data_IF_106251717218
#
_entry.id   IF_106251717218
#
_cell.length_a   1.000
_cell.length_b   1.000
_cell.length_c   1.000
_cell.angle_alpha   90.00
_cell.angle_beta   90.00
_cell.angle_gamma   90.00
#
_symmetry.space_group_name_H-M   'P 1'
#
loop_
_entity.id
_entity.type
_entity.pdbx_description
1 polymer ?
#
# COMPACT_ATOMS: atom_id res chain seq x y z
N UNK A 1 5.17 -8.58 11.13
CA UNK A 1 4.07 -8.97 9.96
C UNK A 1 5.01 -9.36 8.99
N UNK A 2 5.55 -10.57 8.56
CA UNK A 2 6.78 -10.80 7.64
C UNK A 2 6.59 -10.47 6.53
N UNK A 3 7.26 -10.37 5.93
CA UNK A 3 7.40 -9.90 4.53
C UNK A 3 8.23 -10.97 3.90
N UNK A 4 7.98 -12.02 2.55
CA UNK A 4 9.36 -12.83 2.31
C UNK A 4 9.94 -12.42 1.22
N UNK A 5 10.78 -11.92 1.51
CA UNK A 5 11.82 -11.62 0.35
C UNK A 5 13.12 -12.02 0.10
N UNK A 6 13.58 -11.74 -1.40
CA UNK A 6 15.18 -12.82 -1.94
C UNK A 6 16.15 -12.31 -0.88
N UNK A 7 17.10 -13.42 -0.89
CA UNK A 7 18.08 -13.52 0.02
C UNK A 7 19.48 -13.49 -1.24
N UNK A 8 20.16 -12.87 -0.47
CA UNK A 8 21.78 -13.31 -1.54
C UNK A 8 21.75 -15.05 -1.58
N UNK A 9 22.26 -15.20 -2.26
CA UNK A 9 22.36 -16.86 -2.96
C UNK A 9 21.51 -17.58 -3.50
N UNK A 10 20.29 -16.49 -3.67
CA UNK A 10 19.44 -17.42 -4.11
C UNK A 10 18.13 -18.12 -3.17
N UNK A 11 18.75 -17.63 -1.88
CA UNK A 11 17.46 -17.96 -1.11
C UNK A 11 16.20 -16.68 -0.80
N UNK A 12 15.64 -17.13 0.36
CA UNK A 12 14.67 -15.92 0.58
C UNK A 12 14.67 -16.01 1.96
N UNK A 13 14.57 -15.08 2.97
CA UNK A 13 14.36 -14.39 4.29
C UNK A 13 13.19 -13.28 4.21
N UNK A 14 12.17 -13.82 5.72
CA UNK A 14 11.25 -12.99 6.58
C UNK A 14 11.85 -11.83 6.66
N UNK A 15 11.48 -10.85 6.51
CA UNK A 15 11.49 -9.47 6.78
C UNK A 15 10.34 -8.71 7.44
N UNK A 16 10.85 -8.05 8.48
CA UNK A 16 10.02 -7.39 9.54
C UNK A 16 10.32 -5.81 8.77
N UNK A 17 9.31 -5.16 9.23
CA UNK A 17 9.94 -3.53 9.85
C UNK A 17 9.76 -2.48 8.79
N UNK A 18 10.42 -1.27 8.76
CA UNK A 18 9.98 0.06 7.64
C UNK A 18 10.19 0.18 6.47
N UNK A 19 11.25 -0.90 6.39
CA UNK A 19 12.57 -0.68 5.15
C UNK A 19 11.98 -1.66 4.36
N UNK A 20 10.80 -2.76 4.86
CA UNK A 20 10.43 -3.73 3.82
C UNK A 20 8.55 -2.62 3.49
N UNK A 21 8.38 -2.34 4.56
CA UNK A 21 6.75 -1.54 4.34
C UNK A 21 7.35 -0.22 3.10
N UNK A 22 8.38 1.02 3.17
CA UNK A 22 8.46 1.71 2.21
C UNK A 22 9.39 0.88 0.87
N UNK A 23 10.18 -0.14 1.05
CA UNK A 23 10.11 -0.69 -0.54
C UNK A 23 8.79 -1.16 -0.98
N UNK A 24 7.63 -1.68 -0.09
CA UNK A 24 6.39 -1.81 -0.81
C UNK A 24 5.27 -0.78 -1.66
N UNK A 25 5.83 0.61 -0.53
CA UNK A 25 5.53 2.09 -1.20
C UNK A 25 5.48 2.49 -2.29
N UNK A 26 7.53 1.90 -2.45
CA UNK A 26 8.04 2.33 -3.41
C UNK A 26 7.65 1.95 -4.78
N UNK A 27 7.86 0.69 -4.37
CA UNK A 27 7.24 -0.68 -5.67
C UNK A 27 5.73 0.09 -6.26
N UNK A 28 4.64 0.06 -5.60
CA UNK A 28 3.39 0.92 -6.01
C UNK A 28 3.71 1.79 -6.34
N UNK A 29 4.32 2.76 -6.01
CA UNK A 29 4.73 4.32 -6.71
C UNK A 29 5.30 3.94 -8.42
N UNK A 30 6.23 2.85 -8.28
CA UNK A 30 6.74 2.90 -9.59
C UNK A 30 5.73 2.38 -10.67
N UNK A 31 4.99 1.21 -9.82
CA UNK A 31 3.59 0.87 -11.35
C UNK A 31 2.59 2.22 -11.60
N UNK A 32 2.41 3.42 -10.41
CA UNK A 32 1.43 4.47 -10.51
C UNK A 32 2.34 5.13 -12.03
N UNK A 33 3.34 5.78 -11.54
CA UNK A 33 4.04 6.38 -12.37
C UNK A 33 4.19 5.63 -13.91
N UNK A 34 4.39 4.36 -13.85
CA UNK A 34 4.12 3.19 -15.37
C UNK A 34 3.28 3.74 -16.11
N UNK A 35 1.91 2.73 -15.75
CA UNK A 35 0.91 2.86 -15.38
C UNK A 35 -0.23 3.82 -15.61
N UNK A 36 -0.65 4.72 -14.16
CA UNK A 36 -1.50 5.71 -14.50
C UNK A 36 -1.88 6.68 -15.72
N UNK A 37 -2.73 6.89 -15.91
CA UNK A 37 -3.31 7.57 -16.99
C UNK A 37 -2.53 9.11 -16.65
N UNK A 38 -3.03 10.13 -15.62
CA UNK A 38 -2.26 11.08 -15.17
C UNK A 38 -1.24 11.40 -15.50
N UNK A 39 0.22 9.98 -15.74
CA UNK A 39 1.11 10.39 -16.11
C UNK A 39 1.83 9.55 -17.11
N UNK A 40 1.18 8.93 -18.59
CA UNK A 40 0.98 8.84 -19.93
C UNK A 40 1.15 9.75 -20.42
N UNK A 41 2.76 10.13 -20.94
CA UNK A 41 3.34 11.00 -21.89
C UNK A 41 3.48 12.10 -22.44
N UNK A 42 4.69 13.01 -21.94
CA UNK A 42 4.83 14.34 -21.38
C UNK A 42 4.34 15.73 -20.58
N UNK A 43 3.42 14.88 -20.37
CA UNK A 43 1.60 16.09 -19.64
C UNK A 43 1.75 15.95 -18.36
N UNK A 44 3.47 15.76 -17.15
CA UNK A 44 3.63 16.34 -16.39
C UNK A 44 5.30 16.59 -16.46
N UNK A 45 6.03 17.91 -16.27
CA UNK A 45 6.99 17.49 -16.33
C UNK A 45 8.15 17.03 -14.80
N UNK A 46 8.63 16.27 -15.30
CA UNK A 46 9.50 15.86 -13.73
C UNK A 46 10.00 16.52 -12.90
N UNK A 47 9.08 17.07 -11.91
CA UNK A 47 9.38 18.01 -11.18
C UNK A 47 8.33 18.12 -9.81
N UNK A 48 8.27 18.69 -8.86
CA UNK A 48 7.78 18.62 -7.31
C UNK A 48 6.35 18.71 -7.69
N UNK A 49 5.70 19.37 -8.94
CA UNK A 49 4.16 19.20 -8.77
C UNK A 49 3.84 17.55 -8.95
N UNK A 50 4.86 16.80 -10.11
CA UNK A 50 4.51 15.01 -10.41
C UNK A 50 4.87 14.56 -9.10
N UNK A 51 5.78 14.70 -8.13
CA UNK A 51 5.65 14.15 -6.93
C UNK A 51 4.76 14.12 -6.19
N UNK A 52 4.39 15.49 -5.91
CA UNK A 52 2.89 15.71 -5.15
C UNK A 52 1.67 15.01 -5.70
N UNK A 53 1.85 14.81 -6.85
CA UNK A 53 0.47 13.92 -7.73
C UNK A 53 0.44 13.05 -6.87
N UNK A 54 1.47 12.37 -7.67
CA UNK A 54 1.54 10.81 -6.88
C UNK A 54 1.32 10.87 -5.68
N UNK A 55 2.17 11.94 -4.80
CA UNK A 55 1.52 11.53 -3.23
C UNK A 55 0.17 11.34 -3.02
N UNK A 56 -0.57 12.22 -3.37
CA UNK A 56 -2.13 12.67 -3.64
C UNK A 56 -2.83 11.59 -3.85
N UNK A 57 -2.36 10.45 -5.19
CA UNK A 57 -2.55 9.06 -6.00
C UNK A 57 -2.80 8.24 -4.84
N UNK A 58 -1.87 7.90 -4.04
CA UNK A 58 -1.25 6.86 -3.40
C UNK A 58 -2.29 7.46 -1.57
N UNK A 59 -1.81 8.73 -1.54
CA UNK A 59 -3.00 8.84 0.10
C UNK A 59 -4.41 8.38 -0.49
N UNK A 60 -4.87 9.08 -1.05
CA UNK A 60 -5.97 8.96 -1.63
C UNK A 60 -6.80 7.22 -1.75
N UNK A 61 -5.96 6.25 -2.33
CA UNK A 61 -6.10 4.73 -2.24
C UNK A 61 -5.85 4.46 -1.03
N UNK A 62 -5.67 4.92 0.23
CA UNK A 62 -5.20 4.44 1.54
C UNK A 62 -6.73 4.20 2.33
N UNK A 63 -7.19 2.66 2.69
CA UNK A 63 -7.57 2.59 3.12
C UNK A 63 -7.43 2.65 4.80
N UNK A 64 -7.96 2.90 5.90
CA UNK A 64 -8.07 3.34 7.13
C UNK A 64 -7.95 1.95 8.11
N UNK A 65 -6.73 1.71 8.87
CA UNK A 65 -6.75 0.80 9.44
C UNK A 65 -6.82 0.62 10.93
N UNK A 66 -7.34 2.03 11.75
CA UNK A 66 -7.79 2.19 12.91
C UNK A 66 -9.15 3.17 13.02
N UNK A 67 -9.75 3.27 13.64
CA UNK A 67 -10.68 4.11 13.85
C UNK A 67 -10.67 5.44 13.82
N UNK A 68 -11.43 6.53 13.53
CA UNK A 68 -10.74 7.92 13.84
C UNK A 68 -10.79 8.20 15.13
N UNK A 69 -9.74 9.25 15.85
CA UNK A 69 -9.85 9.32 17.03
C UNK A 69 -8.92 8.64 17.77
N UNK A 70 -8.85 7.15 18.06
CA UNK A 70 -7.91 6.55 18.40
C UNK A 70 -6.46 6.51 18.03
N UNK A 71 -5.31 6.37 19.25
CA UNK A 71 -3.71 6.76 19.47
C UNK A 71 -3.76 5.75 17.79
N UNK A 72 -3.87 4.67 17.60
CA UNK A 72 -3.37 3.37 16.21
C UNK A 72 -3.97 4.50 15.31
N UNK A 73 -5.12 5.13 15.24
CA UNK A 73 -5.07 6.31 14.23
C UNK A 73 -3.67 7.43 13.89
N UNK A 74 -3.18 7.51 14.59
CA UNK A 74 -1.97 8.26 14.63
C UNK A 74 -0.32 7.47 14.30
N UNK A 75 -0.90 6.29 14.18
CA UNK A 75 0.24 5.99 14.44
C UNK A 75 0.11 5.13 12.46
N UNK A 76 -0.76 5.10 12.11
CA UNK A 76 -0.97 4.25 11.18
C UNK A 76 -1.08 4.99 9.67
N UNK A 77 -1.30 7.18 10.39
CA UNK A 77 -1.83 7.82 8.64
C UNK A 77 -2.52 7.23 7.74
N UNK A 78 -2.81 7.48 7.06
CA UNK A 78 -3.70 7.37 6.08
C UNK A 78 -4.21 5.76 5.70
N UNK A 79 -3.49 5.08 6.37
CA UNK A 79 -3.82 3.93 6.69
C UNK A 79 -2.84 2.40 5.43
N UNK A 80 -3.46 1.69 5.04
CA UNK A 80 -2.88 0.69 4.09
C UNK A 80 -3.25 1.17 2.43
N UNK A 81 -2.76 1.36 1.57
CA UNK A 81 -2.53 1.72 -0.19
C UNK A 81 -3.14 0.40 -0.43
N UNK A 82 -4.49 1.38 -1.50
CA UNK A 82 -4.92 -0.22 -2.14
C UNK A 82 -4.38 -0.10 -3.94
N UNK A 83 -3.68 -0.86 -4.08
CA UNK A 83 -2.94 -1.04 -5.63
C UNK A 83 -3.77 -0.97 -6.30
N UNK A 84 -5.00 -1.80 -6.76
CA UNK A 84 -5.74 -1.33 -7.67
C UNK A 84 -6.95 0.10 -7.58
N UNK A 85 -7.01 0.40 -6.49
CA UNK A 85 -7.57 2.04 -6.43
C UNK A 85 -6.06 2.93 -6.67
N UNK A 86 -4.98 2.79 -6.82
CA UNK A 86 -4.04 3.76 -6.99
C UNK A 86 -3.58 3.73 -8.54
N UNK A 87 -3.86 2.49 -9.35
CA UNK A 87 -3.59 2.28 -10.30
C UNK A 87 -4.95 3.00 -11.44
N UNK A 88 -6.04 3.22 -10.82
CA UNK A 88 -7.41 3.77 -11.38
C UNK A 88 -8.20 2.68 -12.14
N UNK A 89 -7.87 1.29 -11.49
CA UNK A 89 -8.66 0.01 -11.82
C UNK A 89 -9.45 -0.38 -11.67
N UNK A 90 -9.85 0.08 -10.06
CA UNK A 90 -11.28 -0.44 -9.26
C UNK A 90 -11.35 1.05 -8.79
N UNK A 91 -13.01 1.28 -9.30
CA UNK A 91 -13.85 2.47 -8.17
C UNK A 91 -13.50 2.37 -6.59
N UNK A 92 -13.21 3.63 -5.89
CA UNK A 92 -12.42 2.65 -4.62
C UNK A 92 -13.22 1.87 -3.93
N UNK A 93 -13.36 0.81 -3.63
CA UNK A 93 -14.23 -0.55 -3.36
C UNK A 93 -14.09 -0.99 -1.72
N UNK A 94 -14.43 -0.28 -1.05
CA UNK A 94 -14.22 -0.75 0.27
C UNK A 94 -14.85 -2.12 0.85
N UNK A 95 -13.67 -2.81 0.56
CA UNK A 95 -13.73 -4.61 0.99
C UNK A 95 -14.06 -4.26 2.07
N UNK A 96 -15.54 -4.82 2.43
CA UNK A 96 -15.97 -5.30 4.15
C UNK A 96 -14.81 -5.95 4.77
N UNK A 97 -14.79 -5.86 6.20
CA UNK A 97 -13.79 -6.39 6.77
C UNK A 97 -13.17 -7.93 6.25
N UNK A 98 -12.14 -8.52 6.44
CA UNK A 98 -12.30 -10.18 6.15
C UNK A 98 -12.56 -10.67 7.39
N UNK A 99 -13.96 -11.32 7.14
CA UNK A 99 -14.09 -12.36 8.15
C UNK A 99 -12.75 -13.26 9.00
N UNK A 100 -11.99 -13.00 10.14
CA UNK A 100 -11.37 -13.56 10.94
C UNK A 100 -10.98 -15.12 10.30
N UNK A 101 -10.01 -15.41 9.70
CA UNK A 101 -9.69 -17.14 9.64
C UNK A 101 -8.83 -17.33 11.20
N UNK A 102 -9.51 -17.57 12.00
CA UNK A 102 -8.71 -18.46 12.89
C UNK A 102 -9.71 -18.84 13.91
N UNK A 103 -10.68 -19.65 14.45
CA UNK A 103 -11.01 -20.53 15.55
C UNK A 103 -10.30 -21.49 15.99
N UNK A 104 -9.91 -21.29 17.25
CA UNK A 104 -9.00 -22.65 17.83
C UNK A 104 -9.77 -23.31 18.13
N UNK A 105 -9.63 -24.76 17.42
CA UNK A 105 -10.91 -25.82 17.71
C UNK A 105 -10.28 -26.54 19.06
N UNK A 106 -10.87 -26.21 20.18
CA UNK A 106 -10.80 -27.33 21.44
C UNK A 106 -11.61 -27.92 21.55
N UNK A 107 -10.45 -29.24 21.01
CA UNK A 107 -11.23 -30.37 21.46
C UNK A 107 -11.02 -31.37 22.48
N UNK A 108 -11.92 -31.32 23.16
CA UNK A 108 -12.00 -31.91 24.69
C UNK A 108 -11.73 -33.89 24.70
#
# INVERSE_FOLDING_TARGET
MSVLSCAPQGGYVALDGTGTASAHITGLAALVLAHHEDFHGQLLPRGPGRVQHLFEIIAASCRPLAAPGTLDAARTGRGLPDALIALGLAPGMQLAPAPSPFAPSTTG
#
